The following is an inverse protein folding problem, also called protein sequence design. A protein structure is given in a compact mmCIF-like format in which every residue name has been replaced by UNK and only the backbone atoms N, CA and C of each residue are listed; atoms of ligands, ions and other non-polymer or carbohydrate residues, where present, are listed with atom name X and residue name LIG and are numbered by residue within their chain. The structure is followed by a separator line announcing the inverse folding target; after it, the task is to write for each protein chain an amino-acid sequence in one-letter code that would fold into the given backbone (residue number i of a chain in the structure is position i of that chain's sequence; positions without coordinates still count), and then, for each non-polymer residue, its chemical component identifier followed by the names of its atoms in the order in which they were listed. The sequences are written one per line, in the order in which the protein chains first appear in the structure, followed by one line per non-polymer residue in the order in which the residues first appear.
data_IF_242660914616
#
_entry.id   IF_242660914616
#
_cell.length_a   1.000
_cell.length_b   1.000
_cell.length_c   1.000
_cell.angle_alpha   90.00
_cell.angle_beta   90.00
_cell.angle_gamma   90.00
#
_symmetry.space_group_name_H-M   'P 1'
#
loop_
_entity.id
_entity.type
_entity.pdbx_description
1 polymer ?
#
# COMPACT_ATOMS: atom_id res chain seq x y z
N UNK A 1 -0.29 13.52 3.06
CA UNK A 1 -0.92 13.07 1.83
C UNK A 1 -0.65 14.21 0.52
N UNK A 2 -0.79 15.51 1.25
CA UNK A 2 -1.17 16.81 0.33
C UNK A 2 0.39 17.16 0.00
N UNK A 3 1.39 16.86 0.17
CA UNK A 3 2.50 17.17 -0.21
C UNK A 3 2.89 16.48 -1.89
N UNK A 4 3.11 17.59 -2.28
CA UNK A 4 3.06 16.96 -4.17
C UNK A 4 4.70 17.12 -5.01
N UNK A 5 5.29 15.89 -5.23
CA UNK A 5 5.91 15.71 -6.27
C UNK A 5 5.72 16.47 -7.46
N UNK A 6 6.40 17.44 -7.97
CA UNK A 6 6.09 17.96 -9.40
C UNK A 6 4.90 18.50 -9.90
N UNK A 7 3.70 18.78 -8.72
CA UNK A 7 3.17 19.12 -8.76
C UNK A 7 1.52 18.28 -8.31
N UNK A 8 1.77 16.89 -8.49
CA UNK A 8 1.11 16.03 -7.99
C UNK A 8 1.29 15.04 -6.47
N UNK A 9 -0.18 15.03 -5.69
CA UNK A 9 -0.06 14.57 -4.87
C UNK A 9 0.30 13.14 -4.81
N UNK A 10 0.84 12.80 -3.28
CA UNK A 10 1.34 11.63 -3.30
C UNK A 10 0.41 10.57 -3.65
N UNK A 11 -1.03 10.40 -3.51
CA UNK A 11 -2.27 9.60 -3.50
C UNK A 11 -2.52 9.53 -5.47
N UNK A 12 -2.43 10.81 -5.93
CA UNK A 12 -2.32 10.84 -7.23
C UNK A 12 -1.28 10.21 -8.31
N UNK A 13 0.55 10.05 -7.65
CA UNK A 13 1.07 9.23 -8.11
C UNK A 13 1.36 8.04 -7.88
N UNK A 14 0.16 7.46 -6.58
CA UNK A 14 0.37 6.09 -6.28
C UNK A 14 -0.59 5.44 -7.41
N UNK A 15 -2.35 6.10 -7.99
CA UNK A 15 -3.17 5.59 -8.24
C UNK A 15 -2.57 5.45 -9.92
N UNK A 16 -2.12 7.08 -10.25
CA UNK A 16 -1.48 6.24 -11.56
C UNK A 16 -0.21 5.30 -11.37
N UNK A 17 0.42 4.68 -10.82
CA UNK A 17 1.49 4.07 -11.01
C UNK A 17 0.41 2.92 -10.81
N UNK A 18 -0.26 2.31 -9.81
CA UNK A 18 -1.32 1.27 -10.18
C UNK A 18 -1.90 1.33 -11.72
N UNK A 19 -2.85 2.38 -11.92
CA UNK A 19 -3.81 2.34 -13.22
C UNK A 19 -2.50 2.19 -14.69
N UNK A 20 -1.44 2.10 -14.24
CA UNK A 20 -0.18 1.80 -15.63
C UNK A 20 -0.14 0.44 -15.74
N UNK A 21 -0.43 -0.35 -14.55
CA UNK A 21 -0.14 -1.59 -14.93
C UNK A 21 -1.08 -2.82 -15.60
N UNK A 22 -0.84 -3.46 -16.40
CA UNK A 22 -2.01 -4.15 -17.43
C UNK A 22 -2.59 -5.09 -16.33
N UNK A 23 -1.52 -5.81 -15.65
CA UNK A 23 -2.20 -6.93 -14.41
C UNK A 23 -3.31 -6.14 -13.61
N UNK A 24 -3.13 -5.48 -13.07
CA UNK A 24 -4.45 -4.63 -12.25
C UNK A 24 -5.30 -4.19 -13.14
N UNK A 25 -6.48 -5.58 -12.69
CA UNK A 25 -7.51 -5.28 -13.20
C UNK A 25 -8.65 -3.89 -12.25
N UNK A 26 -8.76 -3.60 -11.15
CA UNK A 26 -9.21 -3.01 -10.25
C UNK A 26 -8.55 -2.08 -9.33
N UNK A 27 -8.32 -0.89 -9.23
CA UNK A 27 -7.94 0.03 -8.34
C UNK A 27 -8.87 0.60 -7.61
N UNK A 28 -8.82 0.57 -6.31
CA UNK A 28 -9.92 0.92 -5.64
C UNK A 28 -8.81 1.63 -4.40
N UNK A 29 -9.70 3.02 -3.75
CA UNK A 29 -8.72 4.27 -2.81
C UNK A 29 -9.74 4.32 -1.52
N UNK A 30 -9.86 3.82 -0.73
CA UNK A 30 -10.39 3.66 0.64
C UNK A 30 -9.67 5.14 1.23
N UNK A 31 -10.69 6.29 1.57
CA UNK A 31 -10.72 7.55 2.49
C UNK A 31 -11.31 7.94 2.90
N UNK A 32 -11.16 8.47 4.21
CA UNK A 32 -12.44 9.16 4.59
C UNK A 32 -11.93 10.70 4.53
N UNK A 33 -10.79 10.46 3.76
CA UNK A 33 -10.72 12.35 3.29
C UNK A 33 -11.54 12.65 1.56
N UNK A 34 -12.31 13.57 2.03
CA UNK A 34 -13.17 13.82 0.46
C UNK A 34 -12.56 14.58 -0.76
N UNK A 35 -11.28 15.01 -0.02
CA UNK A 35 -10.32 15.78 -1.42
C UNK A 35 -9.40 14.28 -2.00
N UNK A 36 -9.23 13.38 -1.47
CA UNK A 36 -8.41 12.44 -1.49
C UNK A 36 -9.05 11.27 -2.51
N UNK A 37 -10.68 10.92 -1.82
CA UNK A 37 -11.85 10.84 -2.65
C UNK A 37 -11.98 11.39 -3.91
N UNK A 38 -11.81 12.85 -4.19
CA UNK A 38 -11.64 13.35 -5.44
C UNK A 38 -11.18 13.11 -6.28
N UNK A 39 -9.40 13.28 -5.59
CA UNK A 39 -8.12 12.57 -6.68
C UNK A 39 -8.38 11.55 -6.96
N UNK A 40 -8.82 10.21 -6.54
CA UNK A 40 -8.74 8.86 -7.25
C UNK A 40 -10.51 9.12 -8.04
N UNK A 41 -11.66 9.92 -7.97
CA UNK A 41 -12.29 9.60 -9.28
C UNK A 41 -12.04 10.19 -10.51
N UNK A 42 -11.13 11.81 -10.35
CA UNK A 42 -10.45 12.10 -11.43
C UNK A 42 -10.19 11.56 -11.80
N UNK A 43 -9.08 10.64 -11.38
CA UNK A 43 -8.24 10.03 -12.37
C UNK A 43 -8.84 8.21 -12.37
N UNK A 44 -10.26 8.24 -12.15
CA UNK A 44 -10.77 6.16 -12.50
C UNK A 44 -10.55 5.81 -11.71
N UNK A 45 -9.99 5.64 -10.92
CA UNK A 45 -9.80 4.69 -9.51
C UNK A 45 -11.39 4.33 -8.91
N UNK A 46 -11.50 3.54 -8.41
CA UNK A 46 -12.88 3.27 -7.53
C UNK A 46 -12.87 3.53 -6.11
N UNK A 47 -13.50 4.33 -5.67
CA UNK A 47 -13.88 5.14 -4.36
C UNK A 47 -14.38 4.41 -3.10
N UNK A 48 -14.04 3.98 -2.17
CA UNK A 48 -14.67 3.46 -0.96
C UNK A 48 -14.37 4.13 0.26
N UNK A 49 -15.15 4.73 0.62
CA UNK A 49 -15.69 6.27 1.87
C UNK A 49 -14.97 5.12 3.09
N UNK A 50 -13.98 5.22 4.10
CA UNK A 50 -13.69 4.40 5.14
C UNK A 50 -14.21 4.90 6.56
N UNK A 51 -15.08 4.20 7.31
CA UNK A 51 -15.25 4.75 8.46
C UNK A 51 -14.51 5.22 9.54
N UNK A 52 -14.64 6.21 10.05
CA UNK A 52 -14.21 7.22 11.08
C UNK A 52 -13.21 6.35 12.10
N UNK A 53 -13.97 4.86 12.68
CA UNK A 53 -13.29 3.89 13.86
C UNK A 53 -12.03 3.46 12.87
N UNK A 54 -11.95 3.66 11.31
CA UNK A 54 -10.84 2.77 11.08
C UNK A 54 -9.66 4.21 10.50
N UNK A 55 -9.84 5.15 10.85
CA UNK A 55 -8.61 6.06 10.43
C UNK A 55 -7.95 6.57 11.01
N UNK A 56 -8.13 5.96 12.71
CA UNK A 56 -7.29 6.13 13.59
C UNK A 56 -6.15 5.79 13.47
N UNK A 57 -4.52 6.58 14.18
CA UNK A 57 -3.49 6.74 14.71
C UNK A 57 -3.11 5.13 14.48
N UNK A 58 -3.58 4.45 15.22
CA UNK A 58 -3.70 3.03 15.95
C UNK A 58 -4.17 1.70 15.00
N UNK A 59 -5.01 2.12 14.00
CA UNK A 59 -5.96 1.32 13.14
C UNK A 59 -5.16 0.34 12.51
N UNK A 60 -5.34 -0.75 12.62
CA UNK A 60 -4.05 -1.51 11.90
C UNK A 60 -4.88 -1.74 10.38
N UNK A 61 -3.77 -1.70 9.32
CA UNK A 61 -4.04 -1.22 7.66
C UNK A 61 -4.55 -2.70 7.22
N UNK A 62 -4.69 -3.57 8.23
CA UNK A 62 -5.72 -4.80 7.66
C UNK A 62 -7.47 -4.63 7.72
N UNK A 63 -7.07 -4.01 8.86
CA UNK A 63 -9.29 -3.52 9.04
C UNK A 63 -9.68 -2.72 8.21
N UNK A 64 -8.77 -2.21 7.40
CA UNK A 64 -9.09 -0.85 5.76
C UNK A 64 -9.21 -1.76 4.41
N UNK A 65 -8.39 -2.82 4.88
CA UNK A 65 -8.54 -4.52 3.52
C UNK A 65 -9.63 -4.88 3.43
N UNK A 66 -10.10 -5.16 4.60
CA UNK A 66 -11.01 -6.20 5.18
C UNK A 66 -12.34 -5.21 5.02
N UNK A 67 -12.52 -3.93 5.19
CA UNK A 67 -13.68 -3.43 5.00
C UNK A 67 -13.55 -3.08 3.52
N UNK A 68 -12.26 -3.26 2.62
CA UNK A 68 -12.90 -2.44 1.37
C UNK A 68 -13.14 -3.85 0.78
N UNK A 69 -12.72 -4.68 0.79
CA UNK A 69 -13.22 -6.28 0.16
C UNK A 69 -14.55 -6.74 0.66
N UNK A 70 -14.97 -6.51 2.04
CA UNK A 70 -16.53 -6.63 1.70
C UNK A 70 -17.69 -5.76 1.32
N UNK A 71 -17.09 -4.13 0.90
CA UNK A 71 -17.84 -3.21 0.52
C UNK A 71 -17.85 -3.89 -0.85
N UNK A 72 -16.94 -4.25 -1.27
CA UNK A 72 -16.80 -4.56 -2.48
C UNK A 72 -17.19 -6.21 -3.24
N UNK A 73 -18.10 -7.43 -2.31
CA UNK A 73 -18.56 -8.33 -1.87
C UNK A 73 -17.41 -9.66 -2.45
N UNK A 74 -16.11 -8.93 -2.22
CA UNK A 74 -14.98 -10.34 -2.52
C UNK A 74 -14.84 -10.38 -1.32
N UNK A 75 -14.72 -12.10 -1.44
CA UNK A 75 -14.05 -12.99 -0.61
C UNK A 75 -12.78 -12.97 -0.59
N UNK A 76 -11.72 -13.08 0.52
CA UNK A 76 -10.51 -12.63 0.56
C UNK A 76 -9.99 -14.10 0.18
N UNK A 77 -10.65 -15.54 0.33
CA UNK A 77 -10.36 -16.42 0.08
C UNK A 77 -10.07 -16.72 -1.91
N UNK A 78 -11.32 -16.26 -2.37
CA UNK A 78 -11.37 -16.55 -3.37
C UNK A 78 -10.59 -15.25 -4.36
N UNK A 79 -10.02 -14.02 -3.59
CA UNK A 79 -10.11 -13.07 -4.24
C UNK A 79 -8.08 -13.54 -4.66
N UNK A 80 -7.46 -13.36 -6.50
CA UNK A 80 -6.74 -13.69 -7.06
C UNK A 80 -5.36 -12.92 -6.57
N UNK A 81 -5.25 -11.69 -6.42
CA UNK A 81 -3.95 -11.37 -5.96
C UNK A 81 -4.49 -9.78 -5.38
N UNK A 82 -4.21 -9.62 -4.16
CA UNK A 82 -4.55 -8.24 -3.67
C UNK A 82 -3.31 -7.84 -3.32
N UNK A 83 -3.63 -6.49 -4.16
CA UNK A 83 -1.80 -5.62 -4.56
C UNK A 83 -2.26 -4.23 -3.57
N UNK A 84 -1.68 -3.82 -2.10
CA UNK A 84 -1.40 -2.81 -1.56
C UNK A 84 -0.54 -1.75 -1.73
N UNK A 85 -0.87 -0.54 -2.27
CA UNK A 85 -0.06 0.48 -2.76
C UNK A 85 0.13 1.54 -1.81
N UNK A 86 0.67 1.98 -0.96
CA UNK A 86 1.15 2.94 -0.29
C UNK A 86 1.43 4.27 -0.64
N UNK A 87 0.53 5.39 -0.40
CA UNK A 87 1.00 6.79 -0.99
C UNK A 87 2.43 7.36 -0.66
N UNK A 88 2.83 7.02 0.64
CA UNK A 88 4.08 7.03 0.92
C UNK A 88 5.58 6.62 0.56
N UNK A 89 5.34 6.04 -0.44
CA UNK A 89 6.45 5.72 -1.27
C UNK A 89 6.28 5.98 -2.58
N UNK A 90 6.14 7.64 -2.76
CA UNK A 90 6.07 7.68 -4.41
C UNK A 90 7.16 7.63 -5.42
N UNK A 91 8.22 7.49 -4.92
CA UNK A 91 9.77 7.25 -5.87
C UNK A 91 9.90 5.70 -6.33
N UNK A 92 8.23 4.78 -5.82
CA UNK A 92 8.48 3.59 -6.38
C UNK A 92 8.38 3.13 -7.81
N UNK A 93 9.43 2.58 -8.12
CA UNK A 93 9.90 1.95 -9.07
C UNK A 93 8.82 1.51 -10.30
N UNK A 94 8.10 2.04 -11.15
CA UNK A 94 6.88 1.75 -11.91
C UNK A 94 7.49 0.47 -12.65
N UNK A 95 8.15 0.18 -13.41
CA UNK A 95 8.99 -1.20 -14.41
C UNK A 95 8.94 -2.10 -13.41
N UNK A 96 9.89 -1.94 -11.69
CA UNK A 96 10.11 -3.02 -11.07
C UNK A 96 8.54 -3.72 -10.00
N UNK A 97 7.35 -2.83 -10.39
CA UNK A 97 6.34 -2.65 -9.51
C UNK A 97 5.44 -3.65 -10.12
N UNK A 98 5.77 -3.15 -12.01
CA UNK A 98 4.82 -4.30 -13.17
C UNK A 98 5.71 -5.45 -13.27
N UNK A 99 6.77 -6.03 -13.06
CA UNK A 99 7.67 -6.78 -13.57
C UNK A 99 7.81 -7.57 -12.25
N UNK A 100 7.23 -7.02 -11.11
CA UNK A 100 7.54 -8.23 -10.27
C UNK A 100 5.68 -8.47 -9.61
N UNK A 101 5.10 -7.83 -10.17
CA UNK A 101 3.22 -8.72 -10.09
C UNK A 101 3.46 -9.23 -11.13
N UNK A 102 3.65 -9.54 -12.54
CA UNK A 102 3.67 -10.26 -13.38
C UNK A 102 4.70 -11.48 -12.86
N UNK A 103 5.84 -11.42 -12.28
CA UNK A 103 6.21 -12.47 -11.98
C UNK A 103 5.59 -12.96 -10.86
N UNK A 104 4.96 -12.65 -9.82
CA UNK A 104 4.16 -13.36 -8.93
C UNK A 104 2.93 -13.98 -9.60
N UNK A 105 2.54 -13.34 -10.38
CA UNK A 105 1.15 -14.14 -11.33
C UNK A 105 1.79 -15.32 -11.87
N UNK A 106 2.71 -15.39 -12.66
CA UNK A 106 3.19 -16.49 -13.43
C UNK A 106 3.85 -17.44 -12.60
N UNK A 107 4.57 -16.73 -11.33
CA UNK A 107 4.91 -17.96 -10.44
C UNK A 107 2.87 -18.81 -9.50
N UNK A 108 2.66 -18.54 -9.82
CA UNK A 108 1.40 -19.23 -9.58
C UNK A 108 0.17 -18.71 -8.12
N UNK A 109 0.75 -17.14 -7.94
CA UNK A 109 0.31 -16.52 -6.95
C UNK A 109 0.13 -16.48 -4.89
N UNK A 110 1.74 -17.49 -5.15
CA UNK A 110 1.29 -18.02 -3.65
C UNK A 110 1.76 -17.25 -2.44
N UNK A 111 1.70 -17.07 -1.25
CA UNK A 111 2.42 -16.61 -0.66
C UNK A 111 2.09 -14.89 -0.64
N UNK A 112 3.24 -13.91 -0.25
CA UNK A 112 3.16 -12.58 -0.44
C UNK A 112 4.68 -12.37 -0.87
N UNK A 113 4.26 -11.36 -1.68
CA UNK A 113 5.26 -10.37 -2.34
C UNK A 113 5.71 -8.87 -1.38
N UNK A 114 7.00 -8.54 -0.97
CA UNK A 114 6.85 -7.27 -0.44
C UNK A 114 7.97 -6.94 -1.14
N UNK A 115 8.06 -5.31 -1.58
CA UNK A 115 8.98 -4.35 -1.61
C UNK A 115 9.91 -3.99 -0.64
N UNK A 116 11.03 -4.07 -0.93
CA UNK A 116 12.01 -4.03 -0.11
C UNK A 116 13.24 -3.07 -0.57
N UNK A 117 14.17 -2.74 0.34
CA UNK A 117 15.13 -1.86 0.24
C UNK A 117 16.22 -2.07 0.46
N UNK A 118 17.79 -2.10 -0.09
CA UNK A 118 18.89 -2.83 1.58
C UNK A 118 18.88 -1.88 2.31
N UNK A 119 19.61 -2.16 3.21
CA UNK A 119 19.41 -1.68 4.48
C UNK A 119 20.78 -0.99 5.01
N UNK A 120 21.16 0.68 4.61
CA UNK A 120 22.38 1.05 5.11
C UNK A 120 23.15 0.95 5.95
N UNK A 121 22.67 0.21 7.44
CA UNK A 121 23.25 -0.39 8.84
C UNK A 121 22.38 -1.68 9.05
N UNK A 122 23.64 -3.03 9.61
CA UNK A 122 22.74 -4.19 9.38
C UNK A 122 22.27 -3.92 11.08
N UNK A 123 20.43 -4.92 10.93
CA UNK A 123 19.81 -4.71 12.09
C UNK A 123 20.43 -5.39 13.17
N UNK A 124 20.98 -6.30 13.17
CA UNK A 124 21.86 -6.87 14.29
C UNK A 124 22.56 -6.47 14.85
N UNK A 125 22.93 -4.84 14.45
CA UNK A 125 24.15 -4.25 15.42
C UNK A 125 22.98 -2.98 15.89
N UNK A 126 22.33 -3.38 16.18
CA UNK A 126 21.11 -2.37 16.98
C UNK A 126 21.26 -3.34 18.08
N UNK A 127 21.09 -1.78 19.28
CA UNK A 127 20.87 -2.12 20.33
C UNK A 127 20.02 -1.22 21.59
N UNK A 128 19.54 -2.41 22.00
CA UNK A 128 17.56 -2.13 22.67
C UNK A 128 18.86 -0.70 24.36
N UNK A 129 17.89 0.16 24.69
CA UNK A 129 17.55 0.65 26.05
C UNK A 129 17.05 -0.14 27.12
N UNK A 130 17.71 -1.14 28.10
CA UNK A 130 16.96 -1.54 28.91
C UNK A 130 17.10 -1.11 30.19
N UNK A 131 16.66 -0.08 30.74
CA UNK A 131 16.87 0.78 32.13
C UNK A 131 17.97 1.48 31.74
N UNK A 132 19.03 1.32 32.74
CA UNK A 132 20.45 1.93 32.98
C UNK A 132 21.49 1.63 31.72
N UNK A 133 21.52 0.49 31.25
CA UNK A 133 21.88 -0.27 30.22
C UNK A 133 21.25 0.01 28.69
N UNK A 134 22.91 -0.59 27.94
CA UNK A 134 21.73 -1.16 26.28
C UNK A 134 22.76 -2.37 26.10
N UNK A 135 21.71 -3.09 25.70
CA UNK A 135 22.21 -4.45 25.21
C UNK A 135 21.70 -4.73 23.88
N UNK A 136 22.22 -5.95 23.04
CA UNK A 136 22.17 -6.23 22.08
C UNK A 136 20.83 -6.24 21.83
N UNK A 137 20.29 -5.97 20.78
CA UNK A 137 18.70 -6.14 19.98
C UNK A 137 18.35 -7.72 19.88
N UNK A 138 19.45 -8.52 19.58
CA UNK A 138 18.90 -10.04 19.04
C UNK A 138 19.71 -10.50 20.49
#
# INVERSE_FOLDING_TARGET
LFRSIEGKSLVHLAIQSALSIPEITRVVVTSDDISVQKIANDLGAEVIVRPAELTQDNSPIESAILHALAELNLDPTSTDVLTVIQPTSPLRDKQLLATSISNFIKNGSQGSLFGVVEVEHHPAKMLVVNGEFVVPFT
#
